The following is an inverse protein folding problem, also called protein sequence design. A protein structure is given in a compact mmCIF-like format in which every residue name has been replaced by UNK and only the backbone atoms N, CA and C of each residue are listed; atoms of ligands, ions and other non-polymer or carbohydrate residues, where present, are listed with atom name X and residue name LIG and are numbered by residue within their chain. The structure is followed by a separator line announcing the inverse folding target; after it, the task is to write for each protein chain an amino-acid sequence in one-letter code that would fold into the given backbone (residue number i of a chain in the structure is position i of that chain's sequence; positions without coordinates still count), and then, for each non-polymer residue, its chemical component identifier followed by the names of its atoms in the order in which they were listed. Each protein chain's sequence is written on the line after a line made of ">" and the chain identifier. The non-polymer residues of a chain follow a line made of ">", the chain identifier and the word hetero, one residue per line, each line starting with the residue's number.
data_IF_462035752123
#
_entry.id   IF_462035752123
#
_cell.length_a   1.000
_cell.length_b   1.000
_cell.length_c   1.000
_cell.angle_alpha   90.00
_cell.angle_beta   90.00
_cell.angle_gamma   90.00
#
_symmetry.space_group_name_H-M   'P 1'
#
loop_
_entity.id
_entity.type
_entity.pdbx_description
1 polymer ?
#
# COMPACT_ATOMS: atom_id res chain seq x y z
N UNK A 1 -2.57 -29.93 10.14
CA UNK A 1 -1.07 -30.34 9.17
C UNK A 1 -0.81 -29.23 8.67
N UNK A 2 0.18 -28.34 9.18
CA UNK A 2 0.80 -26.98 8.55
C UNK A 2 0.92 -27.02 7.15
N UNK A 3 0.22 -25.99 6.39
CA UNK A 3 0.41 -25.50 5.14
C UNK A 3 0.72 -24.11 5.07
N UNK A 4 2.44 -23.76 5.55
CA UNK A 4 2.65 -22.17 5.35
C UNK A 4 2.46 -21.66 3.77
N UNK A 5 2.15 -20.27 4.62
CA UNK A 5 1.89 -19.13 3.40
C UNK A 5 2.93 -19.21 2.92
N UNK A 6 3.23 -19.29 1.42
CA UNK A 6 4.28 -18.90 0.57
C UNK A 6 4.13 -17.38 0.26
N UNK A 7 4.72 -16.62 0.69
CA UNK A 7 5.38 -15.28 0.46
C UNK A 7 4.86 -14.54 -0.79
N UNK A 8 4.04 -14.41 -1.60
CA UNK A 8 4.23 -13.38 -2.87
C UNK A 8 5.23 -12.69 -3.25
N UNK A 9 5.13 -12.35 -4.70
CA UNK A 9 5.85 -11.80 -5.20
C UNK A 9 5.35 -10.14 -5.71
N UNK A 10 5.62 -9.30 -5.35
CA UNK A 10 4.95 -7.78 -5.97
C UNK A 10 5.53 -8.02 -7.27
N UNK A 11 4.04 -8.41 -8.41
CA UNK A 11 4.36 -8.50 -9.98
C UNK A 11 3.78 -7.24 -10.44
N UNK A 12 4.33 -5.94 -10.56
CA UNK A 12 3.97 -5.55 -11.98
C UNK A 12 3.32 -5.93 -12.59
N UNK A 13 1.75 -5.57 -12.70
CA UNK A 13 1.16 -5.99 -13.83
C UNK A 13 2.03 -6.34 -15.48
N UNK A 14 2.53 -7.10 -15.62
CA UNK A 14 3.19 -7.85 -16.93
C UNK A 14 3.44 -9.14 -16.97
N UNK A 15 2.79 -10.17 -16.21
CA UNK A 15 2.68 -11.08 -16.59
C UNK A 15 1.21 -12.23 -16.03
N UNK A 16 0.39 -11.80 -16.78
CA UNK A 16 -0.98 -12.08 -16.61
C UNK A 16 -1.55 -12.78 -18.01
N UNK A 17 -0.87 -13.39 -18.76
CA UNK A 17 -1.15 -14.06 -19.78
C UNK A 17 -0.26 -15.53 -20.22
N UNK A 18 -0.91 -16.47 -19.74
CA UNK A 18 -0.81 -17.96 -19.95
C UNK A 18 -1.02 -19.11 -19.30
N UNK A 19 -2.90 -19.20 -19.07
CA UNK A 19 -3.34 -20.44 -19.04
C UNK A 19 -4.79 -19.89 -20.11
N UNK A 20 -5.36 -20.83 -19.93
CA UNK A 20 -6.69 -20.58 -21.04
C UNK A 20 -6.90 -20.27 -22.31
N UNK A 21 -6.43 -21.38 -23.24
CA UNK A 21 -7.57 -21.37 -24.01
C UNK A 21 -7.69 -20.35 -25.48
N UNK A 22 -7.39 -20.95 -26.38
CA UNK A 22 -7.09 -20.20 -27.77
C UNK A 22 -8.84 -18.82 -28.08
N UNK A 23 -8.32 -18.28 -28.37
CA UNK A 23 -8.75 -17.30 -29.34
C UNK A 23 -7.71 -15.80 -30.18
N UNK A 24 -7.70 -15.89 -31.19
CA UNK A 24 -6.81 -14.86 -32.25
C UNK A 24 -6.97 -13.64 -31.63
N UNK A 25 -5.91 -12.47 -31.20
CA UNK A 25 -6.04 -11.47 -31.37
C UNK A 25 -4.12 -11.31 -31.20
N UNK A 26 -3.52 -10.74 -32.28
CA UNK A 26 -2.16 -10.59 -32.52
C UNK A 26 -2.15 -9.09 -31.29
N UNK A 27 -1.18 -9.47 -30.81
CA UNK A 27 -0.70 -8.24 -30.19
C UNK A 27 0.94 -8.65 -30.60
N UNK A 28 1.63 -7.32 -30.45
CA UNK A 28 2.99 -7.15 -31.23
C UNK A 28 3.90 -7.89 -30.00
N UNK A 29 4.38 -8.94 -29.73
CA UNK A 29 5.24 -9.08 -28.86
C UNK A 29 6.69 -8.58 -29.45
N UNK A 30 6.81 -6.99 -28.74
CA UNK A 30 8.18 -6.84 -28.84
C UNK A 30 9.66 -7.78 -27.84
N UNK A 31 9.82 -7.85 -28.90
CA UNK A 31 11.08 -9.14 -28.28
C UNK A 31 11.97 -8.13 -26.85
N UNK A 32 11.70 -9.20 -25.58
CA UNK A 32 12.77 -8.74 -24.78
C UNK A 32 13.88 -9.26 -25.19
N UNK A 33 14.86 -8.29 -24.80
CA UNK A 33 16.28 -8.89 -25.06
C UNK A 33 16.51 -9.34 -23.57
N UNK A 34 17.10 -10.67 -23.70
CA UNK A 34 17.72 -11.26 -22.68
C UNK A 34 18.40 -10.44 -21.59
N UNK A 35 17.86 -10.89 -19.98
CA UNK A 35 18.91 -10.21 -18.61
C UNK A 35 20.11 -10.36 -19.23
N UNK A 36 21.20 -9.62 -19.35
CA UNK A 36 23.01 -9.57 -19.05
C UNK A 36 23.41 -9.20 -18.22
N UNK A 37 23.67 -10.13 -17.14
CA UNK A 37 24.41 -9.52 -15.76
C UNK A 37 25.51 -9.52 -16.61
N UNK A 38 25.71 -7.90 -16.33
CA UNK A 38 27.25 -7.03 -16.26
C UNK A 38 28.15 -6.68 -15.49
N UNK A 39 27.79 -7.26 -14.45
CA UNK A 39 28.70 -7.11 -13.02
C UNK A 39 27.99 -8.49 -11.90
N UNK A 40 28.62 -9.03 -10.80
CA UNK A 40 27.65 -9.69 -9.37
C UNK A 40 26.56 -9.13 -8.95
N UNK A 41 26.54 -7.78 -9.63
CA UNK A 41 25.22 -7.52 -8.50
C UNK A 41 24.67 -6.02 -9.43
N UNK A 42 24.82 -6.43 -10.64
CA UNK A 42 24.07 -5.80 -11.66
C UNK A 42 23.13 -6.52 -12.61
N UNK A 43 22.29 -6.25 -12.89
CA UNK A 43 20.97 -6.04 -14.26
C UNK A 43 20.97 -4.76 -14.70
N UNK A 44 20.99 -6.00 -16.77
CA UNK A 44 20.44 -4.44 -17.42
C UNK A 44 19.02 -5.17 -17.86
N UNK A 45 18.21 -4.41 -18.14
CA UNK A 45 17.02 -3.97 -18.64
C UNK A 45 16.70 -2.74 -19.83
N UNK A 46 16.26 -3.41 -21.12
CA UNK A 46 16.23 -1.96 -22.24
C UNK A 46 17.47 -1.07 -22.07
N UNK A 47 18.51 -1.63 -22.06
CA UNK A 47 19.82 -1.04 -22.59
C UNK A 47 20.16 -0.42 -20.95
N UNK A 48 19.71 -0.50 -19.93
CA UNK A 48 19.86 0.44 -18.75
C UNK A 48 20.38 -0.20 -17.62
N UNK A 49 21.31 -0.33 -16.74
CA UNK A 49 21.90 -0.85 -15.55
C UNK A 49 20.93 -0.50 -14.33
N UNK A 50 20.80 -1.79 -13.92
CA UNK A 50 19.99 -1.88 -11.82
C UNK A 50 20.80 -2.72 -11.08
N UNK A 51 20.24 -2.31 -10.21
CA UNK A 51 20.61 -3.51 -9.16
C UNK A 51 20.17 -4.60 -9.20
N UNK A 52 20.86 -5.95 -9.23
CA UNK A 52 20.33 -7.16 -8.60
C UNK A 52 19.31 -7.28 -7.59
N UNK A 53 17.95 -7.40 -7.51
CA UNK A 53 17.57 -7.75 -6.58
C UNK A 53 17.66 -8.76 -5.45
N UNK A 54 18.39 -9.73 -6.62
CA UNK A 54 18.67 -11.40 -5.91
C UNK A 54 20.26 -11.37 -5.79
N UNK A 55 20.88 -10.33 -5.16
CA UNK A 55 22.59 -10.05 -4.55
C UNK A 55 22.49 -9.13 -3.33
N UNK A 56 23.03 -10.03 -2.43
CA UNK A 56 22.81 -8.93 -1.11
C UNK A 56 23.81 -7.71 -1.21
N UNK A 57 23.87 -6.99 -0.11
CA UNK A 57 24.76 -6.01 -0.48
C UNK A 57 26.46 -6.05 -0.35
N UNK A 58 26.65 -7.33 0.27
CA UNK A 58 27.91 -7.77 0.65
C UNK A 58 28.20 -8.39 -1.33
N UNK A 59 27.44 -8.93 -1.94
CA UNK A 59 27.70 -9.60 -3.40
C UNK A 59 27.36 -10.66 -3.21
N UNK A 60 26.83 -11.09 -2.31
CA UNK A 60 26.41 -12.63 -1.75
C UNK A 60 25.35 -13.28 -2.93
N UNK A 61 25.16 -14.06 -3.87
CA UNK A 61 24.32 -14.63 -4.53
C UNK A 61 22.98 -14.75 -3.20
N UNK A 62 21.51 -14.37 -3.84
CA UNK A 62 20.16 -14.75 -3.17
C UNK A 62 19.63 -16.33 -4.35
N UNK A 63 19.87 -16.97 -3.78
CA UNK A 63 19.20 -18.08 -4.66
C UNK A 63 17.77 -19.09 -3.84
N UNK A 64 17.62 -19.01 -2.59
CA UNK A 64 16.78 -19.35 -1.82
C UNK A 64 16.06 -18.79 -1.23
N UNK A 65 14.18 -19.50 -0.72
CA UNK A 65 13.39 -18.35 0.00
C UNK A 65 13.98 -17.87 1.26
N UNK A 66 14.63 -18.84 2.14
CA UNK A 66 15.17 -18.32 3.42
C UNK A 66 16.17 -17.09 3.06
N UNK A 67 17.38 -17.04 2.34
CA UNK A 67 18.12 -15.86 1.96
C UNK A 67 17.40 -14.96 1.81
N UNK A 68 16.38 -15.05 1.24
CA UNK A 68 15.46 -13.79 0.39
C UNK A 68 14.83 -13.45 1.41
N UNK A 69 14.09 -14.30 2.58
CA UNK A 69 13.23 -13.90 4.02
C UNK A 69 13.77 -13.62 4.96
N UNK A 70 15.17 -13.96 5.21
CA UNK A 70 15.97 -13.76 6.23
C UNK A 70 16.98 -12.70 6.40
N UNK A 71 17.16 -12.26 5.16
CA UNK A 71 18.39 -11.15 5.04
C UNK A 71 17.78 -10.58 3.90
N UNK A 72 17.88 -11.00 2.65
CA UNK A 72 17.67 -10.10 1.61
C UNK A 72 16.33 -9.37 2.00
N UNK A 73 15.28 -9.59 1.87
CA UNK A 73 14.30 -8.63 2.12
C UNK A 73 14.19 -7.23 3.12
N UNK A 74 15.18 -7.23 3.97
CA UNK A 74 15.39 -6.48 5.28
C UNK A 74 16.27 -5.60 4.56
N UNK A 75 17.53 -5.69 4.27
CA UNK A 75 18.17 -4.96 3.27
C UNK A 75 17.55 -4.61 2.36
N UNK A 76 16.31 -4.53 1.69
CA UNK A 76 15.56 -3.79 0.81
C UNK A 76 14.80 -3.10 1.37
N UNK A 77 14.12 -3.71 2.19
CA UNK A 77 13.04 -2.51 3.32
C UNK A 77 13.93 -1.05 3.81
N UNK A 78 15.41 -1.76 4.04
CA UNK A 78 15.65 -0.54 4.98
C UNK A 78 16.50 0.61 4.21
N UNK A 79 17.02 -0.12 2.87
CA UNK A 79 17.23 1.01 1.87
C UNK A 79 16.27 1.77 1.46
N UNK A 80 14.97 0.98 1.38
CA UNK A 80 13.49 1.99 1.04
C UNK A 80 13.28 2.72 2.16
N UNK A 81 13.28 2.43 3.09
CA UNK A 81 13.15 3.51 4.66
C UNK A 81 13.93 4.75 4.36
N UNK A 82 15.22 4.60 4.58
CA UNK A 82 16.63 5.17 4.76
C UNK A 82 16.66 6.40 3.41
N UNK A 83 16.35 5.81 2.06
CA UNK A 83 16.66 6.26 0.77
C UNK A 83 15.53 7.37 -0.12
N UNK A 84 14.24 6.44 0.54
CA UNK A 84 12.71 6.65 -0.51
C UNK A 84 11.83 7.46 0.18
N UNK A 85 11.05 6.34 1.29
CA UNK A 85 9.78 6.94 1.89
C UNK A 85 9.67 7.19 3.34
N UNK A 86 10.74 7.01 4.14
CA UNK A 86 11.31 7.18 5.44
C UNK A 86 10.78 5.89 5.73
N UNK A 87 11.57 5.73 7.47
CA UNK A 87 11.25 5.11 8.50
C UNK A 87 9.63 5.16 8.54
N UNK A 88 8.56 3.93 9.13
CA UNK A 88 6.79 3.79 9.50
C UNK A 88 7.29 5.23 10.82
N UNK A 89 6.00 5.26 11.09
CA UNK A 89 5.54 5.96 12.53
C UNK A 89 5.64 4.72 13.38
N UNK A 90 6.41 5.17 14.91
CA UNK A 90 6.11 4.24 15.27
C UNK A 90 5.01 3.51 15.91
N UNK A 91 4.99 2.28 16.86
CA UNK A 91 3.67 2.04 17.44
C UNK A 91 3.06 2.61 18.19
N UNK A 92 2.07 2.86 18.71
CA UNK A 92 1.09 3.40 19.27
C UNK A 92 1.06 3.03 20.94
N UNK A 93 1.46 4.12 22.06
CA UNK A 93 1.47 3.63 23.02
C UNK A 93 0.26 2.81 23.36
N UNK A 94 -0.95 3.30 22.74
CA UNK A 94 -2.77 2.67 23.04
C UNK A 94 -3.01 2.90 21.57
N UNK A 95 -4.31 2.11 21.31
CA UNK A 95 -4.90 1.71 20.51
C UNK A 95 -6.54 1.68 20.89
N UNK A 96 -7.48 2.47 20.27
CA UNK A 96 -8.64 2.19 20.41
C UNK A 96 -9.86 1.72 18.91
N UNK A 97 -10.79 1.35 19.38
CA UNK A 97 -11.85 1.52 18.37
C UNK A 97 -13.43 1.76 18.72
N UNK A 98 -13.62 2.63 17.61
CA UNK A 98 -15.14 3.20 18.26
C UNK A 98 -16.03 2.61 17.33
N UNK A 99 -16.87 1.73 17.00
CA UNK A 99 -17.74 1.28 15.73
C UNK A 99 -18.92 1.81 16.21
N UNK A 100 -19.71 2.05 14.63
CA UNK A 100 -20.78 2.58 14.81
C UNK A 100 -21.61 1.46 13.32
N UNK A 101 -22.90 0.99 13.55
CA UNK A 101 -23.13 0.13 12.11
C UNK A 101 -24.67 0.99 11.56
N UNK A 102 -24.50 0.71 10.29
CA UNK A 102 -25.31 0.74 9.30
C UNK A 102 -26.05 -0.02 8.97
N UNK A 103 -27.03 -0.39 9.13
CA UNK A 103 -28.05 -1.91 8.22
C UNK A 103 -28.47 -1.02 6.88
N UNK A 104 -28.18 -1.66 6.08
CA UNK A 104 -28.56 -1.47 4.39
C UNK A 104 -28.98 -2.67 3.65
N UNK A 105 -29.70 -2.73 2.36
CA UNK A 105 -30.30 -3.30 1.85
C UNK A 105 -29.55 -5.09 1.68
N UNK A 106 -28.35 -4.89 1.27
CA UNK A 106 -27.02 -5.65 0.83
C UNK A 106 -26.35 -5.91 1.90
N UNK A 107 -25.25 -4.93 3.08
CA UNK A 107 -24.21 -5.17 3.72
C UNK A 107 -24.61 -3.93 5.33
N UNK A 108 -23.86 -4.62 6.02
CA UNK A 108 -23.70 -3.44 7.39
C UNK A 108 -22.72 -2.95 6.80
N UNK A 109 -22.83 -1.49 7.36
CA UNK A 109 -21.87 -0.56 6.93
C UNK A 109 -21.21 -0.67 8.45
N UNK A 110 -20.19 -0.73 8.81
CA UNK A 110 -19.23 -0.62 10.23
C UNK A 110 -18.60 0.82 9.94
N UNK A 111 -18.65 2.08 10.69
CA UNK A 111 -18.03 3.10 10.87
C UNK A 111 -17.00 2.95 11.90
N UNK A 112 -15.35 2.79 11.84
CA UNK A 112 -14.97 2.38 12.98
C UNK A 112 -13.62 3.60 13.07
N UNK A 113 -14.07 4.45 14.19
CA UNK A 113 -13.05 5.15 14.43
C UNK A 113 -11.95 4.61 15.00
N UNK A 114 -10.45 4.60 14.76
CA UNK A 114 -9.22 4.40 15.11
C UNK A 114 -8.97 5.47 16.45
N UNK A 115 -8.86 4.57 16.94
CA UNK A 115 -7.95 6.02 18.02
C UNK A 115 -6.62 6.08 18.07
N UNK A 116 -5.86 6.17 18.27
CA UNK A 116 -4.10 6.03 18.40
C UNK A 116 -3.48 6.92 19.31
N UNK A 117 -3.04 7.14 20.33
CA UNK A 117 -2.08 7.16 21.51
C UNK A 117 -0.32 7.54 21.05
N UNK A 118 0.17 8.25 20.97
CA UNK A 118 1.66 8.82 20.93
C UNK A 118 2.09 9.52 22.36
N UNK A 119 3.18 9.64 22.40
CA UNK A 119 4.01 10.53 23.24
C UNK A 119 3.68 11.54 23.08
N UNK A 120 2.83 12.04 21.98
CA UNK A 120 2.58 14.02 21.96
C UNK A 120 1.17 14.05 21.78
N UNK A 121 0.72 12.84 22.16
CA UNK A 121 -0.94 13.30 21.71
C UNK A 121 -1.83 12.21 21.49
N UNK A 122 -2.98 12.40 21.29
CA UNK A 122 -4.11 11.05 20.55
C UNK A 122 -4.69 12.35 19.63
N UNK A 123 -4.79 11.36 18.78
CA UNK A 123 -5.57 11.35 17.24
C UNK A 123 -6.78 10.29 16.75
N UNK A 124 -7.70 10.28 15.46
CA UNK A 124 -8.96 9.70 15.43
C UNK A 124 -8.58 9.57 13.76
N UNK A 125 -8.55 8.39 12.94
CA UNK A 125 -9.24 8.24 11.73
C UNK A 125 -10.20 7.36 11.38
N UNK A 126 -11.30 7.51 10.76
CA UNK A 126 -12.53 7.07 10.10
C UNK A 126 -11.72 5.87 9.00
N UNK A 127 -12.67 4.39 9.63
CA UNK A 127 -13.10 3.11 8.48
C UNK A 127 -14.01 3.52 7.94
N UNK A 128 -14.44 3.11 7.06
CA UNK A 128 -16.27 2.52 6.46
C UNK A 128 -15.47 1.24 6.21
N UNK A 129 -16.28 0.61 6.60
CA UNK A 129 -16.58 -1.32 6.26
C UNK A 129 -17.35 -1.71 5.83
N UNK A 130 -17.96 -2.58 4.82
CA UNK A 130 -19.23 -2.20 3.90
C UNK A 130 -19.02 -4.17 4.10
N UNK A 131 -19.51 -4.72 5.18
CA UNK A 131 -19.49 -6.38 4.80
C UNK A 131 -21.16 -7.04 4.66
N UNK A 132 -20.86 -7.64 3.41
CA UNK A 132 -22.22 -8.06 2.79
C UNK A 132 -22.99 -9.68 3.53
N UNK A 133 -24.70 -8.84 3.46
CA UNK A 133 -25.01 -9.66 3.76
C UNK A 133 -24.87 -11.26 3.58
N UNK A 134 -25.90 -12.35 4.18
CA UNK A 134 -25.71 -13.45 3.85
C UNK A 134 -24.52 -14.66 3.31
N UNK A 135 -23.55 -14.09 4.54
CA UNK A 135 -22.26 -15.03 4.45
C UNK A 135 -22.52 -15.09 6.17
N UNK A 136 -22.25 -16.38 6.73
CA UNK A 136 -22.12 -16.58 7.72
C UNK A 136 -20.60 -17.03 8.31
N UNK A 137 -19.56 -16.94 7.21
CA UNK A 137 -18.47 -16.87 7.64
C UNK A 137 -17.35 -15.43 7.61
N UNK A 138 -16.32 -15.00 7.81
CA UNK A 138 -15.64 -13.91 8.23
C UNK A 138 -15.45 -14.16 6.22
N UNK A 139 -15.65 -12.51 5.88
CA UNK A 139 -15.30 -12.17 5.20
C UNK A 139 -13.82 -11.76 4.08
N UNK A 140 -13.04 -12.29 3.13
CA UNK A 140 -11.64 -11.35 2.36
C UNK A 140 -12.08 -9.64 2.55
N UNK A 141 -11.30 -9.16 2.26
CA UNK A 141 -11.65 -7.76 2.19
C UNK A 141 -10.58 -6.61 0.87
N UNK A 142 -11.38 -5.84 0.68
CA UNK A 142 -10.17 -4.78 0.21
C UNK A 142 -10.15 -3.75 0.84
N UNK A 143 -9.23 -3.43 1.09
CA UNK A 143 -8.88 -2.35 1.68
C UNK A 143 -8.25 -1.08 0.95
N UNK A 144 -9.09 0.32 0.74
CA UNK A 144 -8.72 1.06 -0.15
C UNK A 144 -7.96 2.08 0.96
N UNK A 145 -6.64 2.81 0.30
CA UNK A 145 -6.36 3.73 0.72
C UNK A 145 -6.77 5.16 -0.36
N UNK A 146 -7.75 5.61 0.06
CA UNK A 146 -8.58 6.80 -0.89
C UNK A 146 -8.10 7.77 -0.46
N UNK A 147 -7.85 8.67 -1.98
CA UNK A 147 -7.45 10.05 -2.19
C UNK A 147 -8.64 10.62 -2.60
N UNK A 148 -9.64 10.14 -3.16
CA UNK A 148 -10.39 11.41 -3.70
C UNK A 148 -11.52 11.53 -2.70
N UNK A 149 -12.08 10.62 -1.12
CA UNK A 149 -13.49 11.07 -0.93
C UNK A 149 -14.20 10.15 -1.74
N UNK A 150 -14.07 8.86 -1.94
CA UNK A 150 -15.06 8.13 -2.77
C UNK A 150 -16.03 7.67 -2.20
N UNK A 151 -15.57 7.09 -0.43
CA UNK A 151 -16.19 6.29 0.12
C UNK A 151 -17.57 7.38 0.66
N UNK A 152 -18.89 7.06 0.34
CA UNK A 152 -19.90 7.89 0.97
C UNK A 152 -20.46 6.94 2.11
N UNK A 153 -21.44 7.18 3.00
CA UNK A 153 -22.17 6.21 4.47
C UNK A 153 -23.13 5.65 3.52
N UNK A 154 -23.24 5.28 1.84
CA UNK A 154 -24.52 4.65 1.69
C UNK A 154 -23.86 3.79 0.53
N UNK A 155 -23.73 2.57 0.70
CA UNK A 155 -23.00 1.47 -0.35
C UNK A 155 -23.74 1.59 -2.00
N UNK A 156 -25.08 2.10 -2.32
CA UNK A 156 -25.59 2.47 -3.59
C UNK A 156 -25.18 3.87 -3.77
N UNK A 157 -24.89 4.49 -3.08
CA UNK A 157 -24.47 6.25 -3.71
C UNK A 157 -22.78 6.59 -2.95
N UNK A 158 -21.99 6.00 -3.60
CA UNK A 158 -20.92 6.42 -3.20
C UNK A 158 -20.47 7.56 -4.12
N UNK A 159 -19.33 8.54 -4.02
CA UNK A 159 -18.95 9.19 -4.49
C UNK A 159 -18.23 9.47 -6.00
N UNK A 160 -17.35 8.02 -6.14
CA UNK A 160 -17.10 7.84 -7.14
C UNK A 160 -17.07 6.31 -7.66
N UNK A 161 -18.52 5.90 -8.08
CA UNK A 161 -18.71 4.20 -7.89
C UNK A 161 -17.37 3.95 -9.36
N UNK A 162 -17.16 4.73 -9.87
CA UNK A 162 -15.98 3.65 -11.14
C UNK A 162 -14.62 3.82 -10.25
N UNK A 163 -14.43 4.80 -9.04
CA UNK A 163 -12.97 4.51 -8.44
C UNK A 163 -13.34 3.07 -7.06
N UNK A 164 -14.58 3.46 -6.34
CA UNK A 164 -14.95 2.23 -5.52
C UNK A 164 -15.69 1.41 -5.63
N UNK A 165 -15.85 0.82 -6.21
CA UNK A 165 -17.54 -0.01 -6.68
C UNK A 165 -18.03 -0.90 -5.36
N UNK A 166 -18.43 -0.53 -4.48
CA UNK A 166 -19.00 -0.99 -3.57
C UNK A 166 -19.68 -2.46 -3.88
N UNK A 167 -21.14 -1.91 -4.31
CA UNK A 167 -22.10 -2.85 -4.37
C UNK A 167 -21.10 -4.08 -5.57
N UNK A 168 -20.38 -3.80 -6.40
CA UNK A 168 -19.74 -4.66 -6.95
C UNK A 168 -19.11 -5.65 -6.23
N UNK A 169 -18.28 -5.24 -5.17
CA UNK A 169 -17.41 -6.18 -4.42
C UNK A 169 -18.31 -6.89 -3.23
N UNK A 170 -19.32 -6.06 -2.31
CA UNK A 170 -20.34 -7.05 -1.71
C UNK A 170 -21.12 -8.39 -2.37
N UNK A 171 -21.64 -7.50 -4.17
CA UNK A 171 -22.40 -8.86 -4.74
C UNK A 171 -21.76 -9.87 -5.15
N UNK A 172 -19.90 -10.09 -5.21
CA UNK A 172 -19.15 -10.94 -5.05
C UNK A 172 -18.49 -11.68 -3.53
N UNK A 173 -18.97 -11.23 -2.82
CA UNK A 173 -18.90 -11.31 -1.27
C UNK A 173 -17.76 -11.11 -0.58
N UNK A 174 -17.29 -9.86 -1.45
CA UNK A 174 -16.18 -9.45 -0.31
C UNK A 174 -16.28 -8.40 0.04
N UNK A 175 -15.76 -7.94 1.45
CA UNK A 175 -16.23 -6.57 2.71
C UNK A 175 -15.28 -5.48 1.58
N UNK A 176 -15.73 -4.46 1.59
CA UNK A 176 -14.98 -3.08 0.97
C UNK A 176 -14.70 -2.08 2.04
N UNK A 177 -13.67 -1.75 2.27
CA UNK A 177 -13.29 -0.84 3.24
C UNK A 177 -12.14 0.79 2.66
N UNK A 178 -12.64 1.29 3.44
CA UNK A 178 -11.94 3.05 3.01
C UNK A 178 -11.57 3.23 4.12
N UNK A 179 -10.37 3.87 4.05
CA UNK A 179 -10.15 5.04 5.14
C UNK A 179 -9.33 6.39 3.89
N UNK A 180 -9.78 7.58 4.48
CA UNK A 180 -9.45 8.79 3.64
C UNK A 180 -7.60 9.07 3.93
N UNK A 181 -6.89 8.79 2.72
CA UNK A 181 -5.39 9.14 3.50
C UNK A 181 -5.26 10.56 4.53
N UNK A 182 -5.98 11.40 4.03
CA UNK A 182 -5.94 13.08 4.62
C UNK A 182 -6.16 12.59 6.25
N UNK A 183 -6.57 11.82 7.11
CA UNK A 183 -7.24 11.84 7.97
C UNK A 183 -6.05 11.46 8.94
N UNK A 184 -5.31 10.70 8.08
CA UNK A 184 -3.82 9.96 9.14
C UNK A 184 -2.45 10.91 8.32
N UNK A 185 -2.55 11.35 7.16
CA UNK A 185 -1.08 12.42 6.74
C UNK A 185 -1.86 13.40 5.50
N UNK A 186 -1.87 15.06 5.70
CA UNK A 186 -2.13 15.69 4.87
C UNK A 186 -1.57 15.50 3.55
N UNK A 187 -2.09 16.19 2.30
CA UNK A 187 -1.36 15.83 0.57
C UNK A 187 -1.29 17.55 0.14
N UNK A 188 -0.24 18.09 0.85
CA UNK A 188 -0.36 19.31 0.60
C UNK A 188 1.39 19.36 -0.47
N UNK A 189 0.80 20.24 -1.50
CA UNK A 189 2.37 20.52 -2.03
C UNK A 189 3.37 21.75 -2.31
N UNK A 190 2.67 22.94 -0.72
CA UNK A 190 3.23 23.67 -0.41
C UNK A 190 3.43 23.48 0.71
N UNK A 191 4.48 23.22 2.00
CA UNK A 191 4.33 23.76 3.31
C UNK A 191 4.09 24.91 3.74
N UNK A 192 2.74 25.07 3.87
CA UNK A 192 1.93 26.52 4.32
C UNK A 192 1.91 26.20 5.67
N UNK A 193 2.47 25.27 6.73
CA UNK A 193 2.38 25.36 8.17
C UNK A 193 3.45 24.59 8.36
N UNK A 194 4.93 24.62 7.88
CA UNK A 194 6.31 24.51 8.23
C UNK A 194 7.07 22.99 8.28
N UNK A 195 5.83 21.62 8.05
CA UNK A 195 6.22 20.99 8.14
C UNK A 195 5.71 19.36 7.70
N UNK A 196 5.14 19.05 7.26
CA UNK A 196 4.51 17.97 6.03
C UNK A 196 4.05 17.18 7.32
N UNK A 197 3.75 17.19 8.24
CA UNK A 197 3.79 17.00 9.72
C UNK A 197 2.19 16.08 10.30
N UNK A 198 1.42 16.32 9.93
CA UNK A 198 0.10 16.12 10.58
C UNK A 198 -0.64 15.34 10.00
N UNK A 199 -1.65 14.45 9.69
CA UNK A 199 -2.34 14.52 11.37
C UNK A 199 -1.46 13.16 12.44
N UNK A 200 -1.09 12.02 11.76
CA UNK A 200 -0.82 11.10 12.66
C UNK A 200 0.62 11.37 13.14
N UNK A 201 1.52 11.88 11.90
CA UNK A 201 3.07 12.08 12.15
C UNK A 201 3.56 12.82 13.92
N UNK A 202 2.61 13.46 14.09
CA UNK A 202 2.82 14.58 15.56
C UNK A 202 2.22 13.97 16.82
N UNK A 203 2.00 12.18 16.99
CA UNK A 203 1.64 12.07 17.97
C UNK A 203 2.92 10.62 18.52
N UNK A 204 4.04 10.98 17.56
CA UNK A 204 5.32 10.79 17.49
C UNK A 204 6.51 11.38 17.63
N UNK A 205 6.42 12.43 17.11
CA UNK A 205 7.29 13.22 17.17
C UNK A 205 7.01 14.96 17.43
N UNK A 206 7.55 15.89 18.49
CA UNK A 206 6.89 17.02 19.45
C UNK A 206 6.91 17.88 18.17
N UNK A 207 5.65 18.20 18.45
CA UNK A 207 5.19 19.56 17.52
C UNK A 207 6.37 20.74 17.16
N UNK A 208 6.60 21.40 16.24
CA UNK A 208 7.30 22.30 15.94
C UNK A 208 9.24 21.75 15.77
N UNK A 209 9.41 20.23 16.41
CA UNK A 209 10.73 19.77 15.76
C UNK A 209 11.03 19.68 14.59
N UNK A 210 12.32 19.60 13.75
CA UNK A 210 12.59 19.29 12.52
C UNK A 210 12.82 17.46 12.76
N UNK A 211 11.90 17.12 11.82
CA UNK A 211 11.65 15.79 11.54
C UNK A 211 13.25 15.09 10.81
N UNK A 212 13.41 14.00 11.77
CA UNK A 212 14.70 13.52 10.89
C UNK A 212 14.84 13.25 9.61
N UNK A 213 15.92 13.52 8.69
CA UNK A 213 15.54 13.36 7.69
C UNK A 213 15.12 12.47 6.23
N UNK A 214 15.35 11.06 7.43
CA UNK A 214 14.59 9.73 6.83
C UNK A 214 12.99 9.12 7.75
N UNK A 215 12.77 10.34 8.32
CA UNK A 215 11.10 10.50 9.26
C UNK A 215 10.61 9.93 8.25
N UNK A 216 9.45 8.90 8.24
CA UNK A 216 8.47 8.30 7.25
C UNK A 216 7.61 9.85 7.69
N UNK A 217 7.13 10.21 6.47
CA UNK A 217 6.11 11.27 5.69
C UNK A 217 4.52 10.88 5.57
N UNK A 218 4.25 11.62 4.35
CA UNK A 218 2.46 11.41 3.83
C UNK A 218 2.50 9.59 3.61
N UNK A 219 3.86 9.23 2.27
CA UNK A 219 3.58 7.87 1.81
C UNK A 219 3.59 6.40 2.75
N UNK A 220 4.70 6.72 3.74
CA UNK A 220 4.79 6.17 4.96
C UNK A 220 3.92 6.10 5.85
N UNK A 221 3.13 7.68 6.16
CA UNK A 221 2.05 7.41 7.43
C UNK A 221 0.84 6.66 6.77
N UNK A 222 0.25 7.38 5.62
CA UNK A 222 -0.73 6.58 5.02
C UNK A 222 -0.05 4.91 4.99
N UNK A 223 0.71 4.30 4.64
CA UNK A 223 0.70 3.00 4.81
C UNK A 223 0.82 2.14 5.86
N UNK A 224 1.66 3.12 7.13
CA UNK A 224 1.42 2.80 8.38
C UNK A 224 -0.44 3.04 9.18
N UNK A 225 -0.87 4.02 8.35
CA UNK A 225 -2.53 4.12 8.54
C UNK A 225 -3.75 2.48 7.89
N UNK A 226 -2.85 2.28 6.80
CA UNK A 226 -3.28 1.05 6.37
C UNK A 226 -3.33 -0.34 7.58
N UNK A 227 -1.57 -0.16 8.20
CA UNK A 227 -1.32 -1.36 8.89
C UNK A 227 -2.34 -1.50 10.36
N UNK A 228 -2.59 0.37 10.91
CA UNK A 228 -3.35 0.17 12.22
C UNK A 228 -5.52 -0.15 11.55
N UNK A 229 -5.74 -0.09 10.38
CA UNK A 229 -7.01 -0.75 9.87
C UNK A 229 -6.73 -2.76 9.51
N UNK A 230 -5.46 -2.58 9.40
CA UNK A 230 -5.13 -4.08 9.65
C UNK A 230 -5.24 -4.64 10.73
N UNK A 231 -4.69 -3.57 12.12
CA UNK A 231 -4.87 -4.10 13.30
C UNK A 231 -6.50 -4.11 14.06
N UNK A 232 -6.93 -3.67 13.48
CA UNK A 232 -8.45 -3.54 13.77
C UNK A 232 -9.21 -4.82 12.85
N UNK A 233 -9.07 -4.99 11.43
CA UNK A 233 -9.54 -6.44 10.82
C UNK A 233 -9.25 -8.07 11.62
N UNK A 234 -8.10 -7.91 12.49
CA UNK A 234 -7.39 -9.16 13.30
C UNK A 234 -8.68 -9.21 14.62
N UNK A 235 -9.24 -8.09 14.89
CA UNK A 235 -10.16 -8.07 16.52
C UNK A 235 -12.02 -8.31 15.63
N UNK A 236 -12.02 -8.15 14.19
CA UNK A 236 -13.43 -7.62 13.79
C UNK A 236 -13.97 -9.38 12.82
N UNK A 237 -15.00 -9.93 13.73
CA UNK A 237 -14.93 -11.27 13.40
C UNK A 237 -15.71 -11.69 11.94
N UNK A 238 -16.28 -10.21 11.44
CA UNK A 238 -16.94 -10.68 10.41
C UNK A 238 -16.03 -10.74 9.16
N UNK A 239 -14.41 -9.68 9.32
CA UNK A 239 -13.32 -10.19 8.34
C UNK A 239 -12.50 -11.53 8.34
N UNK A 240 -12.28 -11.98 7.39
CA UNK A 240 -11.26 -12.64 7.77
C UNK A 240 -9.87 -11.73 7.42
N UNK A 241 -9.66 -12.13 8.19
CA UNK A 241 -7.63 -11.14 8.40
C UNK A 241 -6.90 -11.23 7.58
N UNK A 242 -6.90 -13.01 7.09
CA UNK A 242 -5.88 -13.85 5.95
C UNK A 242 -6.11 -13.20 4.58
N UNK A 243 -7.06 -12.92 4.80
CA UNK A 243 -7.62 -12.55 3.04
C UNK A 243 -7.92 -10.97 2.81
N UNK A 244 -6.64 -10.19 3.74
CA UNK A 244 -7.08 -8.96 2.95
C UNK A 244 -6.17 -8.54 1.86
N UNK A 245 -6.60 -7.57 1.21
CA UNK A 245 -6.03 -6.87 0.03
C UNK A 245 -6.11 -5.30 0.13
N UNK A 246 -4.83 -4.99 0.14
CA UNK A 246 -4.18 -3.17 0.39
C UNK A 246 -4.66 -3.00 -1.55
N UNK A 247 -5.09 -2.15 -1.59
CA UNK A 247 -5.24 -0.83 -2.74
C UNK A 247 -5.17 0.30 -2.81
N UNK A 248 -5.02 1.10 -3.94
CA UNK A 248 -4.83 2.13 -4.41
C UNK A 248 -4.64 2.70 -5.51
N UNK A 249 -4.50 4.12 -5.84
CA UNK A 249 -4.17 4.47 -7.35
C UNK A 249 -3.43 5.45 -7.12
N UNK A 250 -2.60 5.99 -7.91
CA UNK A 250 -1.79 7.04 -8.20
C UNK A 250 -0.61 6.49 -6.77
N UNK A 251 -0.60 7.93 -6.35
CA UNK A 251 0.10 8.06 -5.16
C UNK A 251 -0.14 7.46 -3.74
N UNK A 252 -1.48 7.10 -3.86
CA UNK A 252 -2.00 5.76 -2.92
C UNK A 252 -1.95 4.42 -3.48
N UNK A 253 -1.60 4.52 -4.63
CA UNK A 253 -0.71 3.28 -5.08
C UNK A 253 0.04 3.13 -5.23
N UNK A 254 1.32 4.07 -4.77
CA UNK A 254 2.44 3.60 -4.33
C UNK A 254 2.46 3.76 -2.84
N UNK A 255 1.78 4.06 -1.70
CA UNK A 255 1.57 3.41 -0.69
C UNK A 255 1.45 1.97 -0.54
N UNK A 256 0.25 1.87 -1.26
CA UNK A 256 -0.38 0.86 -1.31
C UNK A 256 0.68 -0.49 -1.18
N UNK A 257 1.14 -0.68 -2.83
CA UNK A 257 3.35 -1.25 -2.50
C UNK A 257 3.56 -0.90 -1.42
N UNK A 258 3.63 -0.27 -0.79
CA UNK A 258 4.90 0.20 0.78
C UNK A 258 4.19 -0.25 1.11
N UNK A 259 3.11 -0.31 2.04
CA UNK A 259 2.21 -1.03 3.02
C UNK A 259 2.11 -2.47 2.92
N UNK A 260 2.34 -3.05 2.10
CA UNK A 260 2.48 -4.73 1.77
C UNK A 260 3.89 -5.41 1.34
N UNK A 261 4.85 -4.31 0.85
CA UNK A 261 5.82 -4.28 1.70
C UNK A 261 6.50 -4.57 2.84
N UNK A 262 5.84 -3.73 3.95
CA UNK A 262 6.04 -3.94 4.98
C UNK A 262 5.32 -4.51 6.04
N UNK A 263 4.44 -5.03 5.21
CA UNK A 263 3.07 -5.23 6.42
C UNK A 263 2.71 -7.15 5.60
N UNK A 264 3.92 -8.49 5.94
CA UNK A 264 3.11 -9.21 5.64
C UNK A 264 1.90 -9.52 5.58
N UNK A 265 1.08 -9.00 6.53
CA UNK A 265 -0.48 -9.44 6.66
C UNK A 265 -1.36 -9.12 5.35
N UNK A 266 -1.53 -8.44 4.81
CA UNK A 266 -1.90 -8.31 3.61
C UNK A 266 -1.44 -9.16 2.57
N UNK A 267 -2.68 -10.20 2.32
CA UNK A 267 -2.62 -11.06 1.52
C UNK A 267 -2.52 -10.82 -0.03
N UNK A 268 -2.84 -9.52 -0.49
CA UNK A 268 -2.63 -9.22 -1.98
C UNK A 268 -2.21 -7.62 -1.53
N UNK A 269 -2.11 -6.87 -2.70
CA UNK A 269 -1.68 -5.32 -2.77
C UNK A 269 -1.67 -5.32 -4.11
N UNK A 270 -2.31 -4.28 -4.41
CA UNK A 270 -2.83 -3.77 -6.00
C UNK A 270 -2.41 -2.39 -5.66
N UNK A 271 -1.70 -2.07 -6.45
CA UNK A 271 -1.18 -0.35 -6.56
C UNK A 271 -1.33 -0.39 -8.45
N UNK A 272 -2.45 0.36 -8.41
CA UNK A 272 -3.07 1.36 -9.78
C UNK A 272 -2.19 2.44 -10.36
N UNK A 273 -1.82 2.66 -11.60
CA UNK A 273 -1.32 3.65 -12.01
C UNK A 273 -0.15 4.15 -11.29
N UNK A 274 0.68 3.54 -10.31
CA UNK A 274 1.93 4.00 -9.11
C UNK A 274 2.75 4.94 -9.41
N UNK A 275 3.26 4.90 -10.95
CA UNK A 275 4.37 5.95 -11.23
C UNK A 275 5.36 6.32 -10.79
N UNK A 276 5.60 7.60 -10.89
CA UNK A 276 7.87 7.62 -10.31
C UNK A 276 7.53 6.55 -8.86
N UNK A 277 8.51 6.56 -8.11
CA UNK A 277 8.71 6.26 -6.76
C UNK A 277 7.32 5.35 -6.91
N UNK A 278 7.11 4.51 -7.96
CA UNK A 278 5.69 2.97 -7.28
C UNK A 278 6.67 2.26 -8.34
N UNK A 279 5.82 1.60 -9.28
CA UNK A 279 5.90 0.52 -10.13
C UNK A 279 6.92 0.95 -10.97
N UNK A 280 6.71 1.90 -11.45
CA UNK A 280 7.79 2.67 -12.71
C UNK A 280 9.28 2.40 -12.52
N UNK A 281 10.22 1.91 -13.24
CA UNK A 281 11.73 1.93 -12.96
C UNK A 281 12.09 3.33 -12.80
N UNK A 282 12.26 4.19 -12.15
CA UNK A 282 12.98 5.21 -12.27
C UNK A 282 14.02 5.91 -13.06
N UNK A 283 14.93 4.70 -13.15
CA UNK A 283 16.08 4.48 -13.93
C UNK A 283 16.23 4.51 -15.37
N UNK A 284 14.33 4.55 -15.65
CA UNK A 284 14.08 4.46 -16.87
C UNK A 284 13.70 5.21 -17.69
N UNK A 285 13.93 6.01 -18.83
CA UNK A 285 13.35 6.93 -19.46
C UNK A 285 12.20 6.87 -20.24
N UNK A 286 11.42 7.82 -19.82
CA UNK A 286 10.00 7.64 -20.67
C UNK A 286 9.72 9.02 -20.81
N UNK A 287 10.01 9.31 -22.08
CA UNK A 287 9.24 10.96 -22.49
C UNK A 287 7.76 11.07 -21.56
N UNK A 288 7.82 12.69 -21.96
CA UNK A 288 6.64 13.20 -20.74
C UNK A 288 6.49 12.49 -18.83
N UNK A 289 6.95 11.52 -18.85
CA UNK A 289 6.84 10.91 -17.21
C UNK A 289 7.07 12.05 -16.31
N UNK A 290 6.38 11.91 -14.98
CA UNK A 290 7.18 12.58 -14.37
C UNK A 290 8.67 11.74 -13.72
N UNK A 291 9.27 12.82 -12.95
CA UNK A 291 10.88 12.32 -12.57
C UNK A 291 10.54 12.34 -11.29
N UNK A 292 12.23 11.81 -11.13
CA UNK A 292 12.26 12.08 -9.22
C UNK A 292 13.11 13.58 -8.89
N UNK A 293 12.94 14.17 -9.60
CA UNK A 293 13.24 16.00 -9.50
C UNK A 293 11.88 16.56 -9.73
N UNK A 294 10.94 16.18 -10.22
CA UNK A 294 9.77 16.62 -10.27
C UNK A 294 9.18 16.39 -9.52
N UNK A 295 8.56 14.85 -8.47
CA UNK A 295 8.30 14.98 -7.73
C UNK A 295 8.82 15.16 -6.17
N UNK A 296 9.90 15.49 -6.40
CA UNK A 296 10.65 16.39 -4.77
C UNK A 296 10.38 17.52 -5.22
N UNK A 297 10.04 18.10 -6.23
CA UNK A 297 10.19 20.19 -6.12
C UNK A 297 8.66 20.08 -5.47
N UNK A 298 7.68 19.25 -6.24
CA UNK A 298 6.12 19.46 -6.00
C UNK A 298 5.78 18.65 -5.13
N UNK A 299 6.07 17.96 -4.44
CA UNK A 299 5.62 16.88 -3.24
C UNK A 299 7.09 16.40 -2.53
N UNK A 300 7.72 17.80 -2.14
CA UNK A 300 8.35 17.23 -1.21
C UNK A 300 8.08 17.10 0.32
N UNK A 301 8.82 15.66 0.62
CA UNK A 301 8.93 15.07 1.87
C UNK A 301 9.47 15.84 2.50
#
# INVERSE_FOLDING_TARGET
>A
MFMRSVGWLIMPAAVACAAWGETSASANAGTFEQTRRISDNMVVLDGRTYPDPLVLSDGTPVSTTSQWLDARRSELLELFQDQVYGYLLPEPLDISYTTSEIYHETCTLKKVEISLTGEHGTASFLVRVFVPHGISEPVPAFLLIDNRGASSDDPSTPDDPDFFPVEQGIARGYAMAAFHHRDVARDEWKDTAGHFRTPMINLFYAPGDTLPQNAGRAVSAWAWGAMRVMDYFQTDPDIDESRVAVIGHSRCGKTALWAGAMDPRFAMVVGNGTGCTGARLNRRYTPGSETLDTINTFYPS
#
